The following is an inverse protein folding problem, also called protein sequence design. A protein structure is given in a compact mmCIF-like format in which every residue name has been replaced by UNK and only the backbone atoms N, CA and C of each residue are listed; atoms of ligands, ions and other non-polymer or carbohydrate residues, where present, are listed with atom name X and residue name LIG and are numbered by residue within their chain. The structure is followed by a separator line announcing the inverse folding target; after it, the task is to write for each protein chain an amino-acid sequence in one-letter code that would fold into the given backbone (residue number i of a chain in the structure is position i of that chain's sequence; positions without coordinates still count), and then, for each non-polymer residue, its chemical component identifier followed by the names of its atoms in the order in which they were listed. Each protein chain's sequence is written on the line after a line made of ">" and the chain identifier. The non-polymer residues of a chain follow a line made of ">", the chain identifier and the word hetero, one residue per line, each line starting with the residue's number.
data_IF_364674586806
#
_entry.id   IF_364674586806
#
_cell.length_a   1.000
_cell.length_b   1.000
_cell.length_c   1.000
_cell.angle_alpha   90.00
_cell.angle_beta   90.00
_cell.angle_gamma   90.00
#
_symmetry.space_group_name_H-M   'P 1'
#
loop_
_entity.id
_entity.type
_entity.pdbx_description
1 polymer ?
#
# COMPACT_ATOMS: atom_id res chain seq x y z
N UNK A 1 11.81 15.17 18.32
CA UNK A 1 11.41 13.97 17.65
C UNK A 1 11.75 13.51 16.10
N UNK A 2 12.93 13.48 16.16
CA UNK A 2 13.93 12.98 15.04
C UNK A 2 13.87 11.63 14.61
N UNK A 3 14.14 10.88 15.54
CA UNK A 3 15.00 9.78 15.47
C UNK A 3 14.11 8.72 15.20
N UNK A 4 12.81 8.67 14.01
CA UNK A 4 12.03 7.98 13.80
C UNK A 4 12.41 7.76 12.56
N UNK A 5 12.65 8.59 11.50
CA UNK A 5 13.18 7.99 10.00
C UNK A 5 14.57 7.55 9.91
N UNK A 6 15.51 7.92 10.45
CA UNK A 6 16.81 7.28 11.13
C UNK A 6 16.84 6.18 11.22
N UNK A 7 16.32 5.60 12.14
CA UNK A 7 15.52 4.81 12.77
C UNK A 7 15.20 3.22 11.62
N UNK A 8 14.38 3.93 11.03
CA UNK A 8 13.97 2.49 9.79
C UNK A 8 14.88 2.30 9.16
N UNK A 9 15.62 3.23 8.64
CA UNK A 9 16.64 2.77 7.40
C UNK A 9 17.83 2.31 7.98
N UNK A 10 18.19 2.33 9.40
CA UNK A 10 19.08 1.61 10.15
C UNK A 10 19.95 1.95 11.04
N UNK A 11 19.85 3.41 11.04
CA UNK A 11 20.29 4.41 12.16
C UNK A 11 22.05 4.78 11.70
N UNK A 12 22.29 4.56 10.64
CA UNK A 12 23.74 4.77 10.37
C UNK A 12 24.37 6.34 10.39
N UNK A 13 25.38 6.92 10.64
CA UNK A 13 26.08 8.23 11.11
C UNK A 13 25.64 8.98 9.39
N UNK A 14 25.92 8.29 8.47
CA UNK A 14 25.77 8.79 7.43
C UNK A 14 24.33 9.53 6.63
N UNK A 15 23.11 8.06 7.08
CA UNK A 15 21.93 8.25 7.30
C UNK A 15 21.46 9.38 7.91
N UNK A 16 21.91 9.31 9.09
CA UNK A 16 21.56 10.51 10.03
C UNK A 16 21.94 11.82 9.10
N UNK A 17 22.96 12.52 9.24
CA UNK A 17 23.46 13.62 8.18
C UNK A 17 22.75 13.36 7.17
N UNK A 18 22.52 12.70 6.01
CA UNK A 18 21.81 13.01 4.99
C UNK A 18 20.04 13.28 5.09
N UNK A 19 19.79 12.60 6.13
CA UNK A 19 18.18 13.33 6.22
C UNK A 19 18.23 14.14 7.11
N UNK A 20 19.14 14.73 8.22
CA UNK A 20 19.31 16.29 8.46
C UNK A 20 19.46 17.48 7.71
N UNK A 21 20.16 16.50 6.22
CA UNK A 21 20.55 17.62 5.16
C UNK A 21 19.19 17.75 4.54
N UNK A 22 18.40 17.19 4.02
CA UNK A 22 17.35 17.00 3.45
C UNK A 22 15.90 17.84 4.31
N UNK A 23 16.32 17.53 5.09
CA UNK A 23 15.28 18.39 6.44
C UNK A 23 15.85 20.07 6.29
N UNK A 24 16.63 20.63 6.36
CA UNK A 24 17.51 21.85 6.15
C UNK A 24 17.14 22.31 4.70
N UNK A 25 17.00 21.31 3.72
CA UNK A 25 16.91 21.79 2.24
C UNK A 25 15.47 22.24 2.23
N UNK A 26 14.58 21.18 2.75
CA UNK A 26 12.95 21.21 2.56
C UNK A 26 12.68 22.62 3.06
N UNK A 27 13.47 22.86 4.98
CA UNK A 27 13.31 23.69 5.48
C UNK A 27 11.76 23.94 6.22
N UNK A 28 10.97 22.83 6.19
CA UNK A 28 9.63 22.50 6.94
C UNK A 28 9.64 21.00 7.35
N UNK A 29 8.03 20.67 8.01
CA UNK A 29 8.06 19.58 8.91
C UNK A 29 7.76 18.29 7.66
N UNK A 30 8.50 17.70 6.33
CA UNK A 30 8.00 17.28 5.30
C UNK A 30 8.45 15.61 5.64
N UNK A 31 9.51 15.44 6.62
CA UNK A 31 9.96 14.50 7.22
C UNK A 31 8.55 14.12 8.13
N UNK A 32 8.46 14.69 9.21
CA UNK A 32 7.22 14.18 10.30
C UNK A 32 5.80 14.31 9.42
N UNK A 33 5.43 14.76 8.24
CA UNK A 33 4.76 14.24 7.74
C UNK A 33 4.90 13.22 7.09
N UNK A 34 5.81 12.53 6.50
CA UNK A 34 6.03 10.88 6.13
C UNK A 34 6.26 10.57 7.10
N UNK A 35 6.84 10.62 8.58
CA UNK A 35 6.49 9.39 9.84
C UNK A 35 5.44 9.01 10.24
N UNK A 36 4.61 10.44 10.37
CA UNK A 36 3.11 10.32 10.66
C UNK A 36 2.00 9.60 9.38
N UNK A 37 2.66 10.03 7.96
CA UNK A 37 1.89 8.71 7.25
C UNK A 37 2.01 7.41 7.21
N UNK A 38 3.36 6.96 7.35
CA UNK A 38 3.95 5.82 7.74
C UNK A 38 3.21 4.96 8.71
N UNK A 39 3.12 5.84 9.93
CA UNK A 39 2.70 5.30 11.09
C UNK A 39 0.85 4.95 10.47
N UNK A 40 0.12 6.06 10.23
CA UNK A 40 -1.36 5.97 9.68
C UNK A 40 -1.26 4.78 9.14
N UNK A 41 -0.48 4.59 8.01
CA UNK A 41 -0.61 3.14 6.99
C UNK A 41 -0.13 1.78 7.63
N UNK A 42 0.68 1.89 8.46
CA UNK A 42 1.04 0.76 9.52
C UNK A 42 0.00 0.54 10.16
N UNK A 43 -1.06 1.19 10.70
CA UNK A 43 -2.37 1.26 11.77
C UNK A 43 -3.19 0.75 10.57
N UNK A 44 -3.30 1.30 9.67
CA UNK A 44 -4.35 0.81 8.89
C UNK A 44 -4.43 -0.86 7.95
N UNK A 45 -2.74 -1.31 7.62
CA UNK A 45 -2.71 -2.82 7.66
C UNK A 45 -2.95 -3.39 8.79
N UNK A 46 -2.96 -2.97 10.19
CA UNK A 46 -2.47 -3.92 11.02
C UNK A 46 -4.16 -4.12 11.16
N UNK A 47 -5.18 -3.23 11.31
CA UNK A 47 -6.69 -3.65 11.35
C UNK A 47 -7.04 -4.44 9.99
N UNK A 48 -6.54 -4.22 8.97
CA UNK A 48 -6.74 -5.01 7.83
C UNK A 48 -6.32 -6.57 8.76
N UNK A 49 -5.33 -6.62 9.12
CA UNK A 49 -4.80 -7.99 9.82
C UNK A 49 -5.74 -8.63 10.90
N UNK A 50 -6.50 -7.84 11.37
CA UNK A 50 -7.66 -8.12 12.65
C UNK A 50 -6.84 -7.96 13.81
N UNK A 51 -6.12 -6.97 13.88
CA UNK A 51 -5.50 -6.64 15.02
C UNK A 51 -5.52 -5.21 15.30
N UNK A 52 -5.73 -4.91 17.07
CA UNK A 52 -5.73 -3.61 17.14
C UNK A 52 -3.89 -3.00 17.28
N UNK A 53 -4.30 -1.54 16.22
CA UNK A 53 -2.69 -1.10 16.71
C UNK A 53 -2.80 -0.45 18.06
N UNK A 54 -3.52 -0.30 18.90
CA UNK A 54 -3.16 0.40 20.27
C UNK A 54 -1.98 -1.01 21.36
N UNK A 55 -2.43 -2.15 20.77
CA UNK A 55 -2.36 -3.07 21.76
C UNK A 55 -1.61 -3.95 21.34
N UNK A 56 -1.03 -4.26 20.24
CA UNK A 56 -0.91 -5.10 19.59
C UNK A 56 0.63 -5.16 19.44
N UNK A 57 1.37 -6.85 19.69
CA UNK A 57 2.53 -6.54 20.01
C UNK A 57 3.61 -6.65 18.61
N UNK A 58 4.84 -6.46 18.22
CA UNK A 58 5.35 -6.80 17.35
C UNK A 58 5.52 -8.22 16.50
N UNK A 59 5.61 -9.40 17.66
CA UNK A 59 5.28 -10.46 17.71
C UNK A 59 3.84 -10.83 16.72
N UNK A 60 2.86 -10.37 17.30
CA UNK A 60 1.74 -10.56 17.00
C UNK A 60 1.40 -10.11 15.22
N UNK A 61 1.99 -8.99 15.18
CA UNK A 61 1.76 -8.23 13.98
C UNK A 61 2.74 -8.69 12.80
N UNK A 62 3.78 -9.41 13.32
CA UNK A 62 5.00 -10.08 12.15
C UNK A 62 4.14 -11.58 12.23
N UNK A 63 3.51 -12.17 13.43
CA UNK A 63 2.61 -13.80 13.14
C UNK A 63 1.68 -13.40 11.76
N UNK A 64 0.70 -12.40 12.38
CA UNK A 64 -0.56 -11.93 11.54
C UNK A 64 0.03 -11.88 9.82
N UNK A 65 1.31 -10.94 9.64
CA UNK A 65 1.79 -10.70 8.66
C UNK A 65 2.51 -12.33 7.57
N UNK A 66 2.93 -12.50 8.82
CA UNK A 66 2.85 -14.63 7.72
C UNK A 66 1.97 -15.55 7.59
N UNK A 67 0.94 -15.39 8.16
CA UNK A 67 -0.35 -16.14 8.34
C UNK A 67 -1.16 -15.28 7.21
N UNK A 68 -0.88 -13.96 6.45
CA UNK A 68 -1.14 -13.45 5.11
C UNK A 68 -0.59 -13.76 3.91
N UNK A 69 0.34 -14.00 4.45
CA UNK A 69 1.62 -14.17 2.99
C UNK A 69 1.50 -15.32 2.02
N UNK A 70 0.58 -16.42 2.24
CA UNK A 70 -0.27 -17.37 0.82
C UNK A 70 -0.90 -16.46 -0.23
N UNK A 71 -2.15 -15.54 0.53
CA UNK A 71 -3.04 -14.67 0.39
C UNK A 71 -2.38 -13.19 0.21
N UNK A 72 -1.26 -12.58 -0.08
CA UNK A 72 -1.15 -11.28 -0.29
C UNK A 72 -1.28 -10.55 -1.50
N UNK A 73 -1.61 -11.52 -2.83
CA UNK A 73 -1.94 -10.91 -4.05
C UNK A 73 -3.80 -10.52 -3.92
N UNK A 74 -4.25 -11.30 -2.81
CA UNK A 74 -5.62 -10.74 -2.81
C UNK A 74 -6.08 -9.88 -1.35
N UNK A 75 -5.01 -8.92 -1.08
CA UNK A 75 -5.14 -8.11 0.07
C UNK A 75 -4.62 -6.83 -0.51
N UNK A 76 -5.48 -6.01 -0.50
CA UNK A 76 -5.97 -4.61 -0.87
C UNK A 76 -4.26 -3.91 -0.44
N UNK A 77 -4.11 -3.56 0.88
CA UNK A 77 -3.15 -2.83 2.02
C UNK A 77 -1.99 -3.56 1.38
N UNK A 78 -1.61 -4.64 0.99
CA UNK A 78 -0.44 -4.96 0.05
C UNK A 78 0.28 -4.30 -0.84
N UNK A 79 -0.80 -3.36 -1.38
CA UNK A 79 -0.12 -2.53 -3.07
C UNK A 79 0.10 -1.34 -2.32
N UNK A 80 -0.09 -1.30 -1.25
CA UNK A 80 0.32 0.38 -0.91
C UNK A 80 1.24 0.19 0.70
N UNK A 81 1.78 -0.76 0.67
CA UNK A 81 3.13 -1.16 1.89
C UNK A 81 4.38 -0.86 1.28
N UNK A 82 4.55 -0.60 -0.11
CA UNK A 82 5.95 -1.28 -0.53
C UNK A 82 6.96 -0.19 0.58
N UNK A 83 6.54 0.72 1.21
CA UNK A 83 7.30 1.74 2.03
C UNK A 83 6.99 1.84 3.16
N UNK A 84 6.51 1.20 3.86
CA UNK A 84 5.68 1.45 5.53
C UNK A 84 6.59 0.16 6.06
N UNK A 85 7.11 0.57 6.94
CA UNK A 85 7.78 -0.10 8.05
C UNK A 85 7.45 0.81 9.34
N UNK A 86 7.34 -0.34 10.33
CA UNK A 86 7.31 0.14 12.17
C UNK A 86 8.26 -0.53 12.88
N UNK A 87 8.60 0.16 14.13
CA UNK A 87 9.15 -0.09 15.10
C UNK A 87 8.54 -0.65 16.00
N UNK A 88 8.77 -1.81 16.37
CA UNK A 88 7.99 -1.86 17.95
C UNK A 88 9.34 -2.43 19.04
N UNK A 89 9.25 -1.97 19.74
CA UNK A 89 10.32 -2.12 20.98
C UNK A 89 11.62 -2.76 20.22
N UNK A 90 12.12 -1.78 18.99
CA UNK A 90 13.85 -1.67 19.13
C UNK A 90 13.49 -2.75 17.52
N UNK A 91 13.03 -3.67 17.42
CA UNK A 91 12.43 -4.37 16.36
C UNK A 91 11.92 -3.99 15.10
N UNK A 92 12.10 -3.86 13.82
CA UNK A 92 11.88 -2.80 12.88
C UNK A 92 11.26 -4.02 12.00
N UNK A 93 9.71 -3.57 11.85
CA UNK A 93 8.88 -4.74 10.60
C UNK A 93 8.33 -4.53 9.28
N UNK A 94 9.01 -4.67 8.46
CA UNK A 94 8.69 -4.42 7.01
C UNK A 94 7.09 -4.83 6.76
N UNK A 95 6.48 -4.05 6.07
CA UNK A 95 5.31 -4.27 5.65
C UNK A 95 5.26 -4.09 3.76
N UNK A 96 6.43 -4.61 3.55
CA UNK A 96 7.17 -4.25 1.52
C UNK A 96 6.10 -6.19 1.49
N UNK A 97 5.40 -6.54 0.59
CA UNK A 97 5.01 -7.73 -0.04
C UNK A 97 6.39 -8.56 0.03
N UNK A 98 7.06 -8.38 -1.08
CA UNK A 98 8.40 -8.87 -1.05
C UNK A 98 9.23 -9.47 0.53
N UNK A 99 9.10 -8.54 0.86
CA UNK A 99 9.71 -9.10 2.45
C UNK A 99 9.08 -9.80 3.20
N UNK A 100 7.79 -9.85 2.97
CA UNK A 100 6.95 -10.87 4.03
C UNK A 100 6.95 -12.10 2.94
N UNK A 101 7.04 -12.24 1.58
CA UNK A 101 7.02 -13.63 1.09
C UNK A 101 8.17 -14.41 1.43
N UNK A 102 9.29 -13.46 1.68
CA UNK A 102 10.51 -13.70 1.68
C UNK A 102 10.88 -14.40 3.08
N UNK A 103 10.23 -13.51 4.11
CA UNK A 103 10.28 -13.96 5.70
C UNK A 103 9.82 -15.16 5.55
N UNK A 104 8.45 -15.51 5.06
CA UNK A 104 7.46 -16.76 4.94
C UNK A 104 7.75 -17.91 4.40
N UNK A 105 8.50 -17.72 3.13
CA UNK A 105 9.68 -18.85 2.75
C UNK A 105 10.52 -19.16 3.24
N UNK A 106 11.45 -18.38 3.96
CA UNK A 106 12.62 -19.08 4.59
C UNK A 106 12.05 -19.12 6.11
N UNK A 107 10.98 -18.92 6.60
CA UNK A 107 10.19 -18.81 8.08
C UNK A 107 11.11 -18.57 8.75
N UNK A 108 11.56 -17.24 8.32
CA UNK A 108 12.25 -16.53 9.61
C UNK A 108 11.91 -15.96 10.79
N UNK A 109 12.29 -16.27 11.70
CA UNK A 109 11.81 -15.75 12.94
C UNK A 109 11.91 -14.21 13.46
N UNK A 110 10.71 -13.45 14.27
CA UNK A 110 10.77 -12.34 14.89
C UNK A 110 12.67 -12.01 15.34
N UNK A 111 12.63 -11.23 14.92
CA UNK A 111 13.82 -10.70 15.24
C UNK A 111 15.17 -10.99 14.20
N UNK A 112 14.52 -11.62 13.34
CA UNK A 112 15.26 -12.41 12.57
C UNK A 112 15.19 -12.39 10.75
N UNK A 113 14.25 -11.78 10.98
CA UNK A 113 13.47 -11.25 9.52
C UNK A 113 14.02 -10.21 8.45
N UNK A 114 14.05 -10.21 7.10
CA UNK A 114 14.32 -9.38 6.39
C UNK A 114 13.69 -8.67 6.40
N UNK A 115 14.34 -7.13 6.24
CA UNK A 115 13.69 -5.55 5.91
C UNK A 115 14.17 -4.93 4.79
N UNK A 116 14.84 -5.52 3.35
CA UNK A 116 15.90 -4.91 3.05
C UNK A 116 14.96 -4.11 1.60
N UNK A 117 13.63 -4.61 1.31
CA UNK A 117 12.74 -4.26 0.50
C UNK A 117 11.97 -2.98 0.84
N UNK A 118 11.75 -3.36 2.28
CA UNK A 118 10.94 -1.95 2.84
C UNK A 118 12.04 -0.81 3.06
N UNK A 119 12.67 -0.97 3.67
CA UNK A 119 14.18 -0.26 3.48
C UNK A 119 14.20 1.11 1.97
N UNK A 120 14.30 -0.36 1.30
CA UNK A 120 14.39 0.33 -0.47
C UNK A 120 13.19 1.05 -1.21
N UNK A 121 12.15 0.49 -0.77
CA UNK A 121 10.92 1.42 -0.91
C UNK A 121 10.62 2.63 -0.20
N UNK A 122 11.13 2.71 1.33
CA UNK A 122 11.23 3.80 2.19
C UNK A 122 12.12 5.12 1.63
N UNK A 123 13.28 4.14 1.14
CA UNK A 123 14.32 5.21 0.41
C UNK A 123 14.00 5.47 -1.00
N UNK A 124 13.09 5.34 -1.54
CA UNK A 124 12.58 5.49 -2.87
C UNK A 124 11.44 7.15 -2.22
N UNK A 125 10.31 6.78 -1.35
CA UNK A 125 9.42 7.29 -1.31
C UNK A 125 10.52 8.46 -0.48
N UNK A 126 11.16 8.55 -0.03
CA UNK A 126 11.93 10.06 0.60
C UNK A 126 12.28 10.50 -0.39
N UNK A 127 13.12 10.20 -1.60
CA UNK A 127 13.84 10.69 -2.75
C UNK A 127 12.85 11.48 -3.73
N UNK A 128 11.53 10.88 -3.69
CA UNK A 128 10.49 11.12 -4.40
C UNK A 128 10.28 12.61 -4.01
N UNK A 129 9.62 12.51 -2.65
CA UNK A 129 9.05 13.38 -1.82
C UNK A 129 9.92 14.92 -1.54
N UNK A 130 11.02 14.73 -0.98
CA UNK A 130 11.87 15.51 -1.32
C UNK A 130 12.65 16.34 -2.68
N UNK A 131 12.62 15.34 -3.77
CA UNK A 131 12.67 15.95 -4.93
C UNK A 131 11.52 16.46 -5.44
N UNK A 132 10.47 16.58 -5.41
CA UNK A 132 9.14 17.55 -5.67
C UNK A 132 8.73 17.88 -4.78
N UNK A 133 9.48 18.97 -3.87
CA UNK A 133 9.63 19.85 -3.09
C UNK A 133 9.85 21.18 -3.60
N UNK A 134 9.00 21.80 -3.19
CA UNK A 134 9.02 23.51 -3.98
C UNK A 134 10.59 23.40 -3.74
N UNK A 135 11.19 23.86 -2.25
CA UNK A 135 12.43 24.18 -2.09
C UNK A 135 13.46 23.83 -2.16
N UNK A 136 13.67 22.42 -2.68
CA UNK A 136 14.57 21.65 -3.29
C UNK A 136 15.21 21.76 -4.64
N UNK A 137 16.24 20.77 -4.37
CA UNK A 137 16.32 20.81 -6.38
C UNK A 137 17.11 19.03 -6.34
N UNK A 138 16.65 18.50 -7.48
CA UNK A 138 16.27 16.81 -7.59
C UNK A 138 17.27 16.51 -7.84
N UNK A 139 18.81 17.22 -8.75
CA UNK A 139 20.07 16.49 -8.26
C UNK A 139 20.75 16.36 -6.92
N UNK A 140 20.16 17.46 -5.91
CA UNK A 140 20.38 17.90 -4.98
C UNK A 140 20.33 16.85 -3.89
N UNK A 141 19.01 16.42 -4.21
CA UNK A 141 18.23 15.68 -3.47
C UNK A 141 19.13 14.04 -3.08
N UNK A 142 19.29 13.60 -5.06
CA UNK A 142 19.81 12.47 -5.17
C UNK A 142 20.67 12.29 -4.41
N UNK A 143 21.43 13.68 -4.68
CA UNK A 143 23.32 12.90 -4.38
C UNK A 143 23.16 12.84 -2.84
N UNK A 144 22.71 13.70 -2.09
CA UNK A 144 22.65 13.56 -0.56
C UNK A 144 21.88 11.96 -0.28
N UNK A 145 20.91 11.65 -0.84
CA UNK A 145 20.15 10.50 -0.75
C UNK A 145 20.98 9.36 -0.97
N UNK A 146 22.00 9.56 -1.92
CA UNK A 146 22.96 8.26 -2.04
C UNK A 146 24.52 8.34 -1.78
N UNK A 147 24.48 9.32 -0.99
CA UNK A 147 26.16 9.22 0.15
C UNK A 147 25.84 8.98 1.21
N UNK A 148 24.30 9.60 1.69
CA UNK A 148 23.71 9.05 2.68
C UNK A 148 23.20 7.75 2.98
N UNK A 149 22.99 6.50 2.08
CA UNK A 149 22.98 5.19 1.96
C UNK A 149 21.58 5.31 2.15
N UNK A 150 21.08 5.66 1.26
CA UNK A 150 19.29 5.85 1.06
C UNK A 150 19.27 6.10 -0.17
N UNK A 151 19.52 5.93 -1.07
CA UNK A 151 19.69 5.63 -2.13
C UNK A 151 19.67 4.47 -2.76
N UNK A 152 18.51 3.48 -2.78
CA UNK A 152 18.74 2.18 -3.56
C UNK A 152 18.34 2.18 -4.78
N UNK A 153 19.58 2.86 -5.74
CA UNK A 153 19.42 3.00 -7.12
C UNK A 153 18.88 2.01 -8.12
N UNK A 154 17.94 2.17 -9.23
CA UNK A 154 17.52 0.55 -9.66
C UNK A 154 18.67 0.38 -10.52
N UNK A 155 20.05 1.16 -10.56
CA UNK A 155 21.47 1.17 -11.28
C UNK A 155 22.22 -0.15 -10.42
N UNK A 156 21.78 -0.96 -9.62
CA UNK A 156 22.52 -2.04 -9.39
C UNK A 156 21.51 -3.47 -9.84
N UNK A 157 20.58 -3.03 -10.63
CA UNK A 157 19.89 -3.94 -11.43
C UNK A 157 20.72 -3.19 -12.85
N UNK A 158 21.11 -4.48 -13.87
CA UNK A 158 21.46 -3.82 -14.51
C UNK A 158 20.24 -3.74 -15.90
N UNK A 159 20.26 -2.27 -16.46
CA UNK A 159 19.61 -1.96 -17.59
C UNK A 159 17.52 -2.03 -16.86
N UNK A 160 17.19 -0.88 -17.61
CA UNK A 160 15.88 -0.68 -17.69
C UNK A 160 15.11 -2.01 -18.72
N UNK A 161 14.60 -3.24 -17.92
CA UNK A 161 13.77 -3.88 -18.64
C UNK A 161 12.47 -2.81 -19.52
N UNK A 162 13.04 -2.89 -20.21
CA UNK A 162 11.36 -2.05 -21.10
C UNK A 162 10.00 -2.87 -20.53
N UNK A 163 9.74 -2.58 -19.78
CA UNK A 163 8.46 -2.46 -19.44
C UNK A 163 7.63 -2.32 -20.42
N UNK A 164 7.28 -3.66 -21.36
CA UNK A 164 6.00 -3.58 -22.40
C UNK A 164 4.82 -4.50 -21.47
N UNK A 165 4.39 -3.59 -21.25
CA UNK A 165 2.90 -3.48 -20.67
C UNK A 165 2.43 -5.01 -21.47
N UNK A 166 2.33 -6.09 -20.54
CA UNK A 166 1.61 -6.81 -21.30
C UNK A 166 -0.02 -6.75 -21.39
N UNK A 167 -0.53 -5.59 -21.02
CA UNK A 167 -1.51 -5.23 -21.49
C UNK A 167 -1.68 -4.24 -22.76
N UNK A 168 -1.37 -4.95 -24.42
CA UNK A 168 -2.56 -4.15 -25.23
C UNK A 168 -3.55 -4.86 -25.19
N UNK A 169 -4.42 -4.50 -25.15
CA UNK A 169 -6.08 -4.85 -25.48
C UNK A 169 -5.86 -4.76 -27.22
N UNK A 170 -6.06 -5.77 -27.98
CA UNK A 170 -6.29 -5.00 -29.52
C UNK A 170 -7.09 -4.04 -29.58
N UNK A 171 -6.79 -3.14 -29.71
CA UNK A 171 -8.18 -1.56 -30.40
C UNK A 171 -8.43 -2.08 -31.81
N UNK A 172 -9.76 -3.06 -32.06
CA UNK A 172 -10.12 -3.16 -33.22
C UNK A 172 -10.88 -1.90 -33.62
N UNK A 173 -9.62 -1.81 -35.11
CA UNK A 173 -9.85 -0.65 -35.90
C UNK A 173 -11.01 -1.18 -36.85
N UNK A 174 -12.16 -1.05 -36.02
CA UNK A 174 -13.46 -0.97 -37.24
C UNK A 174 -13.93 0.29 -37.82
N UNK A 175 -13.38 0.07 -39.25
CA UNK A 175 -13.59 1.07 -40.20
C UNK A 175 -14.87 1.27 -39.87
N UNK A 176 -15.16 2.85 -39.91
CA UNK A 176 -17.10 2.64 -40.22
C UNK A 176 -17.35 2.63 -41.60
N UNK A 177 -18.04 1.40 -42.24
CA UNK A 177 -18.93 1.01 -43.50
C UNK A 177 -20.09 2.06 -43.39
N UNK A 178 -19.98 2.94 -44.06
CA UNK A 178 -21.40 3.95 -44.51
C UNK A 178 -22.46 2.63 -44.83
N UNK A 179 -23.35 2.80 -43.74
CA UNK A 179 -25.02 2.19 -44.57
C UNK A 179 -25.49 3.22 -44.66
N UNK A 180 -26.29 2.90 -46.04
CA UNK A 180 -27.43 4.21 -46.69
C UNK A 180 -28.33 4.30 -46.38
N UNK A 181 -28.89 5.68 -46.70
CA UNK A 181 -29.89 5.73 -45.57
C UNK A 181 -31.63 5.15 -46.62
N UNK A 182 -32.37 4.40 -45.74
CA UNK A 182 -33.82 4.40 -46.35
C UNK A 182 -34.81 4.80 -45.46
N UNK A 183 -35.82 5.37 -45.58
CA UNK A 183 -36.84 6.19 -44.82
C UNK A 183 -37.75 5.37 -43.88
N UNK A 184 -38.01 5.65 -43.06
CA UNK A 184 -39.28 6.19 -42.11
C UNK A 184 -40.88 5.17 -43.12
N UNK A 185 -42.03 4.88 -41.97
CA UNK A 185 -42.65 5.74 -41.29
C UNK A 185 -43.16 4.93 -39.38
N UNK A 186 -42.97 6.26 -38.91
CA UNK A 186 -43.51 6.33 -37.46
C UNK A 186 -45.15 5.43 -37.35
N UNK A 187 -45.00 5.00 -36.19
CA UNK A 187 -46.65 4.81 -35.68
C UNK A 187 -46.07 4.85 -34.05
N UNK A 188 -47.24 5.96 -33.74
CA UNK A 188 -47.24 6.39 -32.22
C UNK A 188 -48.37 5.49 -31.18
N UNK A 189 -48.72 5.66 -29.64
CA UNK A 189 -49.45 5.24 -29.20
C UNK A 189 -49.07 4.19 -27.53
N UNK A 190 -49.55 4.19 -26.27
CA UNK A 190 -49.92 5.67 -25.78
C UNK A 190 -49.93 4.98 -24.24
N UNK A 191 -49.36 5.66 -22.95
CA UNK A 191 -50.14 5.66 -22.27
C UNK A 191 -50.30 4.08 -20.83
N UNK A 192 -50.22 4.77 -19.53
CA UNK A 192 -50.84 4.36 -18.11
C UNK A 192 -49.78 3.32 -17.52
N UNK A 193 -49.11 3.11 -16.32
CA UNK A 193 -50.13 4.17 -14.90
C UNK A 193 -50.77 2.17 -14.20
N UNK A 194 -50.26 2.24 -13.05
CA UNK A 194 -50.40 2.01 -11.82
C UNK A 194 -49.79 1.16 -11.17
N UNK A 195 -49.35 1.64 -10.07
CA UNK A 195 -49.06 0.40 -8.52
C UNK A 195 -50.57 0.71 -8.03
N UNK A 196 -50.61 0.57 -6.92
CA UNK A 196 -50.09 -0.72 -5.86
C UNK A 196 -51.69 -1.48 -5.21
N UNK A 197 -51.49 -2.64 -4.38
CA UNK A 197 -51.82 -2.80 -2.94
C UNK A 197 -51.67 -4.62 -2.75
N UNK A 198 -51.38 -4.86 -1.58
CA UNK A 198 -51.82 -4.92 -0.26
C UNK A 198 -51.57 -6.38 0.04
N UNK A 199 -50.89 -5.65 1.82
CA UNK A 199 -50.66 -6.67 3.00
C UNK A 199 -50.96 -7.94 3.02
N UNK A 200 -50.39 -8.93 3.89
CA UNK A 200 -50.93 -9.31 4.77
C UNK A 200 -49.96 -11.27 5.58
N UNK A 201 -49.10 -10.49 6.31
CA UNK A 201 -49.34 -10.81 8.22
C UNK A 201 -48.97 -12.32 8.40
N UNK A 202 -47.87 -12.43 8.89
CA UNK A 202 -47.95 -13.87 10.24
C UNK A 202 -47.84 -14.68 10.22
N UNK A 203 -46.38 -15.58 10.85
CA UNK A 203 -47.38 -16.55 11.96
C UNK A 203 -45.63 -16.66 12.92
N UNK A 204 -45.35 -16.35 14.19
CA UNK A 204 -44.59 -16.72 15.19
C UNK A 204 -45.20 -18.12 15.42
N UNK A 205 -44.05 -19.07 15.43
CA UNK A 205 -43.72 -20.17 16.45
C UNK A 205 -42.88 -20.31 16.98
N UNK A 206 -42.99 -21.05 18.39
CA UNK A 206 -42.26 -20.79 19.55
C UNK A 206 -41.09 -22.23 19.89
N UNK A 207 -40.35 -21.84 20.50
CA UNK A 207 -39.22 -22.66 21.97
C UNK A 207 -39.97 -24.47 21.39
N UNK A 208 -38.92 -24.85 21.75
CA UNK A 208 -38.27 -26.18 23.14
C UNK A 208 -36.97 -26.02 23.42
N UNK A 209 -37.02 -25.56 24.42
CA UNK A 209 -35.71 -25.94 25.51
C UNK A 209 -35.64 -27.50 25.82
N UNK A 210 -34.52 -28.45 26.00
CA UNK A 210 -34.23 -29.65 26.61
C UNK A 210 -32.87 -29.77 26.21
N UNK A 211 -31.69 -29.69 27.26
CA UNK A 211 -31.05 -30.31 28.39
C UNK A 211 -31.03 -31.74 28.80
N UNK A 212 -29.56 -31.69 29.27
CA UNK A 212 -29.45 -32.52 29.67
C UNK A 212 -29.05 -34.49 29.51
N UNK A 213 -28.37 -35.45 29.39
CA UNK A 213 -27.18 -35.85 30.20
C UNK A 213 -25.86 -35.91 29.60
#
# INVERSE_FOLDING_TARGET
>A
MSRNLTKLLGDSVRTRIAVSELRRMAGDDSDVRLITEILARAHSIIRALGLDPADTTGREVYQALMAAAPRLNQTAWAKASDWVMMDFDGQIISFHPVDIVENYHHQLPYGQHCIESGKRGLGYEITRRFSAHPRTHTPTVERVVCEGGICYAASAVSEPVKSASPFQLPVANAKPKRRKSAAVPVKSKKSASKKPHKKSRQNANTLKKSQKV
#
